data_IF_420469469465
#
_entry.id   IF_420469469465
#
_cell.length_a   1.000
_cell.length_b   1.000
_cell.length_c   1.000
_cell.angle_alpha   90.00
_cell.angle_beta   90.00
_cell.angle_gamma   90.00
#
_symmetry.space_group_name_H-M   'P 1'
#
loop_
_entity.id
_entity.type
_entity.pdbx_description
1 polymer ?
#
# COMPACT_ATOMS: atom_id res chain seq x y z
N UNK A 1 -3.76 -17.62 -13.60
CA UNK A 1 -3.42 -17.35 -12.18
C UNK A 1 -3.54 -15.61 -11.86
N UNK A 2 -4.32 -14.92 -11.20
CA UNK A 2 -4.09 -13.86 -10.40
C UNK A 2 -3.19 -13.54 -9.21
N UNK A 3 -1.93 -12.10 -9.75
CA UNK A 3 -1.22 -12.95 -8.93
C UNK A 3 -1.38 -11.06 -7.40
N UNK A 4 -2.79 -10.71 -7.75
CA UNK A 4 -3.34 -9.79 -6.91
C UNK A 4 -5.02 -9.89 -6.60
N UNK A 5 -5.21 -9.69 -5.49
CA UNK A 5 -6.85 -9.29 -5.09
C UNK A 5 -6.84 -8.22 -5.43
N UNK A 6 -8.15 -8.18 -6.42
CA UNK A 6 -8.53 -6.24 -6.72
C UNK A 6 -10.44 -6.52 -6.13
N UNK A 7 -10.66 -4.96 -5.92
CA UNK A 7 -11.88 -4.84 -5.42
C UNK A 7 -12.41 -3.66 -6.71
N UNK A 8 -14.02 -3.56 -6.43
CA UNK A 8 -13.56 -1.73 -7.84
C UNK A 8 -14.72 -0.86 -6.53
N UNK A 9 -14.27 0.20 -6.62
CA UNK A 9 -15.29 1.33 -6.07
C UNK A 9 -15.38 2.53 -6.90
N UNK A 10 -16.25 3.39 -6.54
CA UNK A 10 -16.45 4.32 -6.98
C UNK A 10 -16.25 5.57 -6.30
N UNK A 11 -15.15 5.69 -5.18
CA UNK A 11 -14.66 6.57 -4.37
C UNK A 11 -13.56 6.83 -5.64
N UNK A 12 -13.08 8.29 -5.62
CA UNK A 12 -11.64 8.53 -5.88
C UNK A 12 -10.66 7.93 -5.20
N UNK A 13 -9.41 8.21 -5.77
CA UNK A 13 -8.47 7.88 -5.11
C UNK A 13 -7.92 8.13 -3.31
N UNK A 14 -8.07 9.20 -3.39
CA UNK A 14 -8.22 10.29 -1.58
C UNK A 14 -8.97 9.45 -0.35
N UNK A 15 -10.70 9.81 -1.44
CA UNK A 15 -11.51 9.17 -0.30
C UNK A 15 -11.43 7.59 -0.22
N UNK A 16 -10.73 6.85 -1.33
CA UNK A 16 -10.35 5.61 -1.20
C UNK A 16 -9.27 5.14 0.13
N UNK A 17 -8.20 5.94 -0.45
CA UNK A 17 -7.11 5.73 0.73
C UNK A 17 -7.58 6.06 1.69
N UNK A 18 -8.13 7.47 2.48
CA UNK A 18 -8.49 7.58 3.56
C UNK A 18 -9.50 6.64 4.49
N UNK A 19 -10.80 5.85 3.60
CA UNK A 19 -11.76 5.06 3.53
C UNK A 19 -10.50 3.77 4.45
N UNK A 20 -9.76 3.45 3.79
CA UNK A 20 -8.95 2.26 3.68
C UNK A 20 -8.28 2.77 4.73
N UNK A 21 -7.59 3.47 4.75
CA UNK A 21 -6.61 4.10 6.47
C UNK A 21 -7.70 4.11 7.63
N UNK A 22 -8.69 4.12 7.32
CA UNK A 22 -9.56 3.81 8.87
C UNK A 22 -10.36 2.29 9.39
N UNK A 23 -10.23 1.59 7.99
CA UNK A 23 -10.55 0.48 8.06
C UNK A 23 -9.03 -0.54 8.75
N UNK A 24 -8.24 -0.36 8.48
CA UNK A 24 -6.97 -0.67 8.49
C UNK A 24 -6.47 -0.74 9.87
N UNK A 25 -6.94 0.78 10.81
CA UNK A 25 -6.44 0.95 11.77
C UNK A 25 -7.25 0.21 12.80
N UNK A 26 -8.39 -0.14 12.32
CA UNK A 26 -9.48 -1.11 13.45
C UNK A 26 -9.05 -2.61 13.31
N UNK A 27 -8.26 -3.28 12.38
CA UNK A 27 -7.98 -4.09 12.49
C UNK A 27 -6.08 -4.17 12.86
N UNK A 28 -5.72 -3.27 13.20
CA UNK A 28 -3.97 -3.12 13.76
C UNK A 28 -3.20 -2.98 12.90
N UNK A 29 -3.61 -2.26 11.43
CA UNK A 29 -2.88 -2.21 10.45
C UNK A 29 -2.42 -0.71 10.51
N UNK A 30 -1.19 -0.13 10.74
CA UNK A 30 -0.98 1.24 10.01
C UNK A 30 -0.38 1.64 8.76
N UNK A 31 -0.96 2.48 8.33
CA UNK A 31 -0.16 4.00 7.23
C UNK A 31 1.08 4.18 7.84
N UNK A 32 2.06 3.27 6.61
CA UNK A 32 3.14 4.14 6.50
C UNK A 32 3.32 5.15 6.20
N UNK A 33 3.40 4.78 4.68
CA UNK A 33 3.59 5.84 3.39
C UNK A 33 2.52 6.00 2.29
N UNK A 34 2.14 6.57 2.01
CA UNK A 34 1.74 6.79 0.50
C UNK A 34 2.64 6.96 -0.55
N UNK A 35 2.60 6.60 -1.58
CA UNK A 35 3.77 6.91 -2.67
C UNK A 35 2.75 7.23 -3.88
N UNK A 36 3.11 8.44 -4.23
CA UNK A 36 1.91 8.74 -5.71
C UNK A 36 3.05 8.76 -7.09
N UNK A 37 2.72 7.77 -7.48
CA UNK A 37 3.76 7.10 -8.66
C UNK A 37 3.52 8.57 -9.78
N UNK A 38 2.59 9.05 -10.25
CA UNK A 38 2.71 10.15 -11.22
C UNK A 38 3.34 10.99 -10.51
N UNK A 39 3.31 11.77 -9.28
CA UNK A 39 4.25 12.76 -8.97
C UNK A 39 5.79 12.55 -9.00
N UNK A 40 5.92 10.77 -8.64
CA UNK A 40 7.42 10.75 -8.63
C UNK A 40 7.98 9.99 -9.95
N UNK A 41 7.53 10.20 -11.02
CA UNK A 41 7.33 9.75 -12.30
C UNK A 41 7.53 11.55 -13.14
N UNK A 42 6.81 11.75 -12.46
CA UNK A 42 6.78 13.60 -13.21
C UNK A 42 8.23 14.31 -12.45
N UNK A 43 8.58 13.92 -11.31
CA UNK A 43 9.78 14.62 -10.78
C UNK A 43 11.17 14.58 -11.70
N UNK A 44 11.27 13.07 -12.04
CA UNK A 44 12.18 12.52 -13.47
C UNK A 44 11.70 12.74 -14.80
N UNK A 45 10.94 13.71 -15.02
CA UNK A 45 10.64 14.01 -16.26
C UNK A 45 9.84 13.18 -17.28
N UNK A 46 9.52 11.80 -16.69
CA UNK A 46 8.45 10.87 -17.08
C UNK A 46 7.49 11.24 -16.95
N UNK A 47 6.40 10.97 -18.04
CA UNK A 47 4.86 11.30 -18.24
C UNK A 47 4.12 10.01 -17.95
N UNK A 48 3.46 10.23 -16.88
CA UNK A 48 2.36 8.94 -16.54
C UNK A 48 0.84 9.91 -16.85
N UNK A 49 0.43 9.03 -17.26
CA UNK A 49 -1.47 9.88 -17.09
C UNK A 49 -2.40 9.15 -16.55
N UNK A 50 -2.24 7.99 -15.92
CA UNK A 50 -2.89 7.62 -14.53
C UNK A 50 -2.70 8.11 -13.06
N UNK A 51 -4.05 8.17 -12.43
CA UNK A 51 -3.79 8.70 -11.10
C UNK A 51 -3.11 7.22 -10.83
N UNK A 52 -2.16 6.68 -10.12
CA UNK A 52 -1.73 5.33 -9.36
C UNK A 52 -0.92 5.66 -7.87
N UNK A 53 -1.53 5.43 -6.83
CA UNK A 53 -1.00 5.49 -5.48
C UNK A 53 -0.72 3.92 -4.96
N UNK A 54 0.21 4.24 -3.97
CA UNK A 54 0.20 2.66 -3.38
C UNK A 54 0.43 3.01 -2.23
N UNK A 55 0.17 2.31 -0.94
CA UNK A 55 -0.18 2.79 -0.05
C UNK A 55 0.69 1.35 1.11
N UNK A 56 1.98 2.27 1.57
CA UNK A 56 2.59 0.77 2.91
C UNK A 56 2.30 0.60 3.72
N UNK A 57 1.52 0.01 4.28
CA UNK A 57 0.86 -0.98 5.29
C UNK A 57 1.42 -1.89 6.24
N UNK A 58 1.62 -1.54 7.35
CA UNK A 58 2.14 -2.57 8.32
C UNK A 58 1.29 -2.43 9.76
N UNK A 59 0.67 -3.99 10.35
CA UNK A 59 0.67 -4.26 11.34
C UNK A 59 2.20 -4.84 12.33
N UNK A 60 2.43 -4.69 13.08
CA UNK A 60 3.82 -4.64 13.69
C UNK A 60 3.84 -6.08 14.39
N UNK A 61 3.09 -7.05 15.19
CA UNK A 61 2.58 -7.71 15.35
C UNK A 61 2.62 -8.92 14.43
N UNK A 62 2.06 -8.70 13.57
CA UNK A 62 2.32 -9.73 12.20
C UNK A 62 3.20 -9.91 11.46
N UNK A 63 4.43 -8.37 11.43
CA UNK A 63 6.16 -7.85 10.86
C UNK A 63 6.60 -8.62 11.81
N UNK A 64 6.71 -8.45 12.85
CA UNK A 64 7.53 -9.20 13.92
C UNK A 64 7.85 -10.90 13.92
N UNK A 65 6.48 -11.51 13.87
CA UNK A 65 6.59 -13.13 13.55
C UNK A 65 6.62 -13.14 12.21
N UNK A 66 7.22 -12.22 11.01
CA UNK A 66 6.98 -12.79 10.15
C UNK A 66 9.05 -12.96 9.71
N UNK A 67 9.57 -11.75 10.65
CA UNK A 67 10.58 -11.62 10.45
C UNK A 67 11.38 -12.61 11.99
N UNK A 68 11.11 -12.97 12.49
CA UNK A 68 11.25 -14.30 13.43
C UNK A 68 11.39 -15.07 12.93
N UNK A 69 10.57 -15.50 12.34
CA UNK A 69 10.64 -17.07 11.45
C UNK A 69 11.30 -16.96 10.26
N UNK A 70 11.33 -15.85 9.50
CA UNK A 70 12.48 -15.80 8.36
C UNK A 70 12.96 -14.65 8.22
N UNK A 71 13.94 -13.80 8.45
CA UNK A 71 14.51 -12.69 8.67
C UNK A 71 14.81 -12.20 6.95
N UNK A 72 14.55 -12.96 6.20
CA UNK A 72 14.89 -12.72 4.18
C UNK A 72 13.33 -12.61 3.92
N UNK A 73 12.36 -12.64 4.75
CA UNK A 73 11.14 -12.45 4.54
C UNK A 73 10.86 -10.94 5.09
N UNK A 74 11.85 -10.32 5.45
CA UNK A 74 11.40 -8.36 5.30
C UNK A 74 11.86 -7.92 4.03
N UNK A 75 12.42 -8.47 2.81
CA UNK A 75 12.35 -7.76 1.31
C UNK A 75 10.78 -7.84 0.86
N UNK A 76 9.66 -8.54 1.67
CA UNK A 76 8.17 -8.53 1.31
C UNK A 76 7.20 -7.77 2.13
N UNK A 77 8.34 -7.12 3.09
CA UNK A 77 7.51 -6.04 4.31
C UNK A 77 7.36 -4.61 3.79
N UNK A 78 6.92 -3.78 3.67
CA UNK A 78 5.51 -3.61 4.34
C UNK A 78 4.69 -4.34 3.42
N UNK A 79 3.27 -4.77 3.90
CA UNK A 79 2.21 -5.07 3.04
C UNK A 79 1.73 -3.76 1.97
N UNK A 80 1.50 -3.81 0.96
CA UNK A 80 0.98 -2.72 0.10
C UNK A 80 0.14 -3.24 -0.91
N UNK A 81 -0.66 -1.65 -0.62
CA UNK A 81 -2.29 -1.95 -1.38
C UNK A 81 -1.60 -0.83 -2.79
N UNK A 82 -2.17 -1.09 -3.92
CA UNK A 82 -2.68 -0.11 -4.69
C UNK A 82 -3.58 0.70 -4.76
N UNK A 83 -3.86 1.48 -5.19
CA UNK A 83 -5.28 2.58 -5.44
C UNK A 83 -4.99 3.38 -6.58
#
# INVERSE_FOLDING_TARGET
MSFTFTVKTQKNIDDAILDLTENLKGIGFGLLETLDFKKILAEKGLEFADDYKLMEVCNPHLAKQVLEANPDLGLLLPCTIAV
#
